data_IF_344517750285
#
_entry.id   IF_344517750285
#
_cell.length_a   1.000
_cell.length_b   1.000
_cell.length_c   1.000
_cell.angle_alpha   90.00
_cell.angle_beta   90.00
_cell.angle_gamma   90.00
#
_symmetry.space_group_name_H-M   'P 1'
#
loop_
_entity.id
_entity.type
_entity.pdbx_description
1 polymer ?
#
# COMPACT_ATOMS: atom_id res chain seq x y z
N UNK A 1 43.80 46.89 27.53
CA UNK A 1 44.29 45.68 27.39
C UNK A 1 43.99 44.31 27.67
N UNK A 2 43.43 43.92 26.65
CA UNK A 2 42.98 42.15 27.23
C UNK A 2 41.17 42.24 27.17
N UNK A 3 41.00 41.94 25.99
CA UNK A 3 39.15 41.18 25.60
C UNK A 3 39.11 40.59 24.05
N UNK A 4 40.29 39.77 23.53
CA UNK A 4 40.25 39.60 22.46
C UNK A 4 40.13 37.76 22.69
N UNK A 5 39.61 37.52 23.46
CA UNK A 5 39.70 35.60 23.62
C UNK A 5 38.72 34.60 23.59
N UNK A 6 37.57 35.26 23.28
CA UNK A 6 36.30 34.64 23.22
C UNK A 6 35.64 34.77 21.86
N UNK A 7 36.21 35.45 20.76
CA UNK A 7 35.56 35.03 19.84
C UNK A 7 35.80 33.62 19.10
N UNK A 8 35.99 33.01 18.79
CA UNK A 8 36.19 31.43 18.16
C UNK A 8 34.92 31.13 18.67
N UNK A 9 34.86 30.99 20.39
CA UNK A 9 33.75 29.88 20.83
C UNK A 9 32.23 30.49 20.42
N UNK A 10 32.16 32.48 19.95
CA UNK A 10 30.88 32.70 19.53
C UNK A 10 30.53 32.27 17.74
N UNK A 11 31.37 32.40 17.29
CA UNK A 11 31.76 31.79 16.17
C UNK A 11 31.24 30.45 15.79
N UNK A 12 31.86 29.45 16.72
CA UNK A 12 31.37 28.17 16.95
C UNK A 12 29.70 27.73 17.18
N UNK A 13 29.57 28.69 18.03
CA UNK A 13 28.16 28.47 18.07
C UNK A 13 27.07 29.04 17.27
N UNK A 14 27.22 30.06 16.70
CA UNK A 14 26.42 30.60 15.34
C UNK A 14 26.48 29.98 14.52
N UNK A 15 27.54 28.73 13.66
CA UNK A 15 27.40 27.74 12.96
C UNK A 15 26.62 26.63 13.49
N UNK A 16 26.69 26.35 14.78
CA UNK A 16 25.69 25.74 15.10
C UNK A 16 24.10 25.19 15.37
N UNK A 17 24.12 26.75 15.44
CA UNK A 17 22.62 27.46 15.64
C UNK A 17 21.98 27.48 14.24
N UNK A 18 22.98 27.35 13.02
CA UNK A 18 22.75 27.65 11.60
C UNK A 18 22.12 26.46 11.04
N UNK A 19 22.60 25.43 11.56
CA UNK A 19 22.74 23.77 10.77
C UNK A 19 21.52 23.11 11.82
N UNK A 20 21.52 24.07 13.15
CA UNK A 20 20.04 23.30 13.67
C UNK A 20 19.05 23.83 12.86
N UNK A 21 19.07 25.43 12.60
CA UNK A 21 17.89 26.02 12.18
C UNK A 21 17.72 25.33 10.46
N UNK A 22 18.61 24.86 9.90
CA UNK A 22 18.44 24.64 8.69
C UNK A 22 17.74 22.96 8.29
N UNK A 23 18.48 22.18 9.62
CA UNK A 23 17.82 21.05 9.84
C UNK A 23 16.38 20.77 10.32
N UNK A 24 15.58 21.93 11.23
CA UNK A 24 14.57 22.05 11.66
C UNK A 24 13.45 22.64 10.22
N UNK A 25 13.90 23.47 9.43
CA UNK A 25 13.64 24.52 8.49
C UNK A 25 13.31 22.83 7.54
N UNK A 26 14.07 22.30 7.32
CA UNK A 26 13.75 21.11 6.42
C UNK A 26 13.06 19.94 6.84
N UNK A 27 12.99 19.22 8.15
CA UNK A 27 12.06 18.92 8.90
C UNK A 27 10.62 18.94 8.61
N UNK A 28 10.82 20.46 9.16
CA UNK A 28 9.28 21.36 8.71
C UNK A 28 8.43 21.03 7.37
N UNK A 29 9.61 21.17 6.07
CA UNK A 29 9.42 21.63 4.60
C UNK A 29 9.19 19.84 4.47
N UNK A 30 10.10 18.74 4.73
CA UNK A 30 9.50 17.67 4.42
C UNK A 30 8.05 17.12 4.84
N UNK A 31 7.91 17.48 6.43
CA UNK A 31 6.23 17.24 7.30
C UNK A 31 5.09 17.52 6.46
N UNK A 32 5.34 19.32 5.64
CA UNK A 32 4.56 19.76 5.30
C UNK A 32 4.16 18.86 3.42
N UNK A 33 4.72 18.76 3.12
CA UNK A 33 5.19 17.93 1.99
C UNK A 33 4.06 16.66 1.81
N UNK A 34 4.82 16.13 3.14
CA UNK A 34 3.69 14.62 3.43
C UNK A 34 2.41 15.01 4.07
N UNK A 35 2.27 16.35 4.74
CA UNK A 35 0.58 16.61 4.86
C UNK A 35 -0.28 16.82 3.84
N UNK A 36 0.59 17.38 3.07
CA UNK A 36 -0.49 17.94 1.75
C UNK A 36 -0.44 16.80 0.64
N UNK A 37 0.48 15.62 0.81
CA UNK A 37 0.62 14.28 -0.22
C UNK A 37 -0.50 13.71 0.75
N UNK A 38 -0.66 13.29 1.84
CA UNK A 38 -1.65 12.70 2.57
C UNK A 38 -2.88 12.96 2.23
N UNK A 39 -3.02 14.55 2.74
CA UNK A 39 -4.25 15.27 2.49
C UNK A 39 -5.33 15.32 0.88
N UNK A 40 -4.65 14.74 -0.24
CA UNK A 40 -5.04 14.50 -1.38
C UNK A 40 -5.10 13.33 -1.72
N UNK A 41 -4.04 12.37 -0.76
CA UNK A 41 -3.90 10.93 -1.09
C UNK A 41 -5.13 10.41 -0.31
N UNK A 42 -5.69 10.96 0.70
CA UNK A 42 -6.53 10.82 1.68
C UNK A 42 -8.24 10.79 1.17
N UNK A 43 -8.23 11.25 0.33
CA UNK A 43 -9.96 11.70 -1.02
C UNK A 43 -9.62 10.51 -1.57
N UNK A 44 -8.57 9.85 -1.71
CA UNK A 44 -8.55 8.68 -2.97
C UNK A 44 -8.26 7.57 -2.29
N UNK A 45 -8.39 7.67 -0.68
CA UNK A 45 -7.68 6.26 0.07
C UNK A 45 -9.34 5.39 0.38
N UNK A 46 -9.58 4.37 -0.11
CA UNK A 46 -10.19 3.40 0.36
C UNK A 46 -10.41 3.10 1.86
N UNK A 47 -11.46 3.06 2.40
CA UNK A 47 -11.87 2.86 4.28
C UNK A 47 -12.15 1.43 3.60
N UNK A 48 -11.58 0.24 4.90
CA UNK A 48 -11.73 -0.95 5.13
C UNK A 48 -11.55 -1.50 3.37
N UNK A 49 -10.26 -1.26 2.98
CA UNK A 49 -9.52 -1.77 1.71
C UNK A 49 -9.87 -3.44 1.65
N UNK A 50 -9.60 -3.91 3.08
CA UNK A 50 -9.50 -4.99 3.01
C UNK A 50 -10.35 -6.00 3.04
N UNK A 51 -11.12 -5.41 3.37
CA UNK A 51 -12.91 -5.76 3.64
C UNK A 51 -13.45 -5.93 2.28
N UNK A 52 -13.49 -5.07 1.16
CA UNK A 52 -13.96 -5.72 -0.30
C UNK A 52 -12.94 -6.39 -0.95
N UNK A 53 -11.82 -6.40 -0.51
CA UNK A 53 -10.93 -7.23 -1.10
C UNK A 53 -11.41 -9.00 -0.56
N UNK A 54 -11.60 -9.21 0.96
CA UNK A 54 -11.82 -10.12 1.40
C UNK A 54 -13.31 -10.96 0.88
N UNK A 55 -14.31 -9.69 0.97
CA UNK A 55 -15.63 -9.93 0.20
C UNK A 55 -15.57 -10.61 -1.38
N UNK A 56 -14.77 -9.84 -2.01
CA UNK A 56 -14.61 -10.38 -3.35
C UNK A 56 -13.91 -11.47 -3.92
N UNK A 57 -12.99 -11.88 -3.13
CA UNK A 57 -12.24 -13.37 -3.25
C UNK A 57 -13.75 -14.20 -2.54
N UNK A 58 -14.20 -14.19 -1.58
CA UNK A 58 -15.36 -14.89 -1.09
C UNK A 58 -16.45 -15.33 -1.92
N UNK A 59 -16.40 -14.47 -2.32
CA UNK A 59 -17.78 -14.13 -3.89
C UNK A 59 -17.28 -15.32 -5.15
N UNK A 60 -16.14 -14.70 -5.38
CA UNK A 60 -15.24 -15.88 -6.75
C UNK A 60 -15.69 -17.11 -6.38
N UNK A 61 -14.45 -17.25 -4.74
CA UNK A 61 -14.73 -18.73 -4.29
C UNK A 61 -16.17 -19.48 -3.84
N UNK A 62 -17.10 -19.05 -3.93
CA UNK A 62 -18.21 -19.16 -3.68
C UNK A 62 -19.17 -19.74 -5.43
N UNK A 63 -18.72 -19.24 -5.88
CA UNK A 63 -19.36 -19.19 -7.42
C UNK A 63 -18.31 -20.55 -8.36
N UNK A 64 -16.69 -20.32 -8.14
CA UNK A 64 -16.38 -21.63 -8.22
C UNK A 64 -17.08 -23.08 -7.55
N UNK A 65 -17.41 -22.39 -6.26
CA UNK A 65 -17.85 -24.09 -6.19
C UNK A 65 -19.25 -24.23 -5.45
N UNK A 66 -20.29 -23.29 -6.09
CA UNK A 66 -21.61 -23.36 -6.70
C UNK A 66 -22.10 -23.28 -8.17
N UNK A 67 -21.37 -22.94 -8.63
CA UNK A 67 -21.38 -22.89 -10.36
C UNK A 67 -19.91 -23.14 -10.85
N UNK A 68 -19.56 -24.07 -10.79
CA UNK A 68 -18.12 -24.33 -11.98
C UNK A 68 -17.88 -24.18 -13.08
N UNK A 69 -18.72 -24.07 -13.72
CA UNK A 69 -18.22 -23.17 -15.06
C UNK A 69 -18.56 -21.77 -15.21
N UNK A 70 -19.24 -21.11 -14.36
CA UNK A 70 -19.35 -19.81 -14.05
C UNK A 70 -18.21 -19.19 -13.70
N UNK A 71 -17.64 -19.89 -12.50
CA UNK A 71 -16.60 -19.51 -11.84
C UNK A 71 -15.25 -19.96 -12.34
N UNK A 72 -15.19 -20.58 -12.98
CA UNK A 72 -13.42 -21.06 -14.09
C UNK A 72 -13.83 -19.92 -14.87
N UNK A 73 -14.90 -19.63 -15.91
CA UNK A 73 -15.01 -18.02 -16.38
C UNK A 73 -14.15 -17.00 -15.86
N UNK A 74 -14.87 -16.86 -14.76
CA UNK A 74 -14.61 -15.78 -14.01
C UNK A 74 -12.87 -15.86 -13.57
N UNK A 75 -12.55 -16.81 -12.91
CA UNK A 75 -11.51 -17.28 -12.20
C UNK A 75 -10.15 -17.08 -13.64
N UNK A 76 -10.59 -17.73 -14.83
CA UNK A 76 -9.55 -17.85 -15.93
C UNK A 76 -9.49 -15.92 -16.10
N UNK A 77 -10.65 -14.78 -16.19
CA UNK A 77 -11.00 -13.64 -16.39
C UNK A 77 -9.93 -12.90 -15.46
N UNK A 78 -10.13 -13.16 -14.86
CA UNK A 78 -9.72 -11.93 -13.05
C UNK A 78 -7.71 -12.71 -13.09
N UNK A 79 -7.47 -13.67 -13.46
CA UNK A 79 -6.05 -13.96 -12.87
C UNK A 79 -5.42 -13.78 -13.62
N UNK A 80 -4.06 -12.85 -13.16
CA UNK A 80 -2.95 -12.24 -13.54
C UNK A 80 -1.98 -13.29 -14.69
N UNK A 81 -1.96 -13.41 -15.39
CA UNK A 81 -1.67 -14.04 -16.99
C UNK A 81 -0.56 -12.89 -17.62
N UNK A 82 0.59 -13.68 -18.51
CA UNK A 82 1.60 -12.73 -19.32
C UNK A 82 0.67 -12.55 -20.15
N UNK A 83 0.22 -13.64 -20.85
CA UNK A 83 -0.60 -13.74 -22.40
C UNK A 83 -1.84 -12.92 -22.12
N UNK A 84 -2.56 -12.77 -21.23
CA UNK A 84 -3.93 -11.94 -21.37
C UNK A 84 -3.30 -10.62 -21.09
N UNK A 85 -2.12 -10.13 -20.54
CA UNK A 85 -1.09 -8.94 -20.74
C UNK A 85 -1.00 -8.79 -22.22
N UNK A 86 -0.62 -9.24 -22.57
CA UNK A 86 0.29 -8.72 -24.25
C UNK A 86 -0.81 -8.86 -25.01
N UNK A 87 -2.12 -9.65 -24.52
CA UNK A 87 -3.80 -9.21 -25.30
C UNK A 87 -4.36 -7.99 -25.11
N UNK A 88 -3.73 -7.00 -24.02
CA UNK A 88 -4.45 -5.48 -23.92
C UNK A 88 -5.17 -5.90 -22.81
N UNK A 89 -5.66 -7.39 -21.87
CA UNK A 89 -6.18 -7.23 -20.75
C UNK A 89 -5.91 -6.59 -19.78
N UNK A 90 -6.28 -4.98 -19.89
CA UNK A 90 -5.67 -4.32 -18.88
C UNK A 90 -6.68 -4.48 -17.36
N UNK A 91 -7.75 -4.86 -17.43
CA UNK A 91 -8.50 -5.11 -16.01
C UNK A 91 -7.73 -6.21 -15.08
N UNK A 92 -6.76 -6.77 -15.67
CA UNK A 92 -6.32 -8.14 -14.77
C UNK A 92 -5.26 -7.34 -14.05
N UNK A 93 -5.05 -6.30 -14.15
CA UNK A 93 -3.73 -5.71 -13.59
C UNK A 93 -4.73 -5.02 -12.23
N UNK A 94 -6.08 -4.57 -12.30
CA UNK A 94 -6.59 -4.64 -11.24
C UNK A 94 -7.64 -6.30 -10.48
N UNK A 95 -7.73 -6.99 -11.16
CA UNK A 95 -8.65 -8.03 -10.88
C UNK A 95 -8.59 -9.05 -9.83
N UNK A 96 -6.68 -9.61 -10.39
CA UNK A 96 -6.21 -10.53 -9.76
C UNK A 96 -6.11 -10.36 -8.48
N UNK A 97 -6.56 -9.40 -7.58
CA UNK A 97 -6.88 -8.99 -6.17
C UNK A 97 -8.17 -9.95 -5.68
N UNK A 98 -8.59 -10.52 -6.57
CA UNK A 98 -9.71 -10.76 -6.01
C UNK A 98 -9.44 -12.54 -6.28
N UNK A 99 -8.48 -13.11 -6.84
CA UNK A 99 -8.29 -14.68 -7.28
C UNK A 99 -7.88 -14.86 -5.61
N UNK A 100 -8.73 -16.18 -5.61
CA UNK A 100 -8.93 -16.43 -3.97
C UNK A 100 -7.61 -17.29 -3.95
N UNK A 101 -6.53 -17.69 -2.28
CA UNK A 101 -5.63 -17.73 -2.43
C UNK A 101 -5.29 -19.52 -2.83
N UNK A 102 -6.82 -20.13 -2.01
CA UNK A 102 -6.95 -21.64 -2.09
C UNK A 102 -8.29 -22.25 -3.03
N UNK A 103 -8.13 -23.24 -3.04
CA UNK A 103 -9.39 -24.17 -3.41
C UNK A 103 -10.09 -24.95 -2.65
N UNK A 104 -9.09 -25.11 -1.11
CA UNK A 104 -10.09 -26.04 -0.45
C UNK A 104 -10.84 -24.73 0.14
N UNK A 105 -12.26 -25.85 0.93
CA UNK A 105 -13.19 -25.03 1.66
C UNK A 105 -12.71 -24.14 3.00
N UNK A 106 -12.09 -25.00 3.72
CA UNK A 106 -11.88 -24.68 4.89
C UNK A 106 -10.42 -23.74 4.90
N UNK A 107 -9.48 -24.09 4.03
CA UNK A 107 -8.18 -23.47 4.22
C UNK A 107 -8.55 -21.87 3.82
N UNK A 108 -9.65 -21.73 2.43
CA UNK A 108 -10.44 -20.51 2.14
C UNK A 108 -10.65 -19.79 3.21
N UNK A 109 -11.64 -20.36 4.14
CA UNK A 109 -12.43 -19.32 5.30
C UNK A 109 -11.03 -19.16 6.52
N UNK A 110 -10.01 -19.53 6.32
CA UNK A 110 -9.04 -19.14 7.33
C UNK A 110 -8.16 -18.64 6.64
N UNK A 111 -7.67 -18.56 5.74
CA UNK A 111 -6.85 -17.33 4.93
C UNK A 111 -7.49 -16.07 4.54
N UNK A 112 -9.08 -16.19 4.33
CA UNK A 112 -9.93 -14.96 4.49
C UNK A 112 -9.97 -14.37 5.59
N UNK A 113 -10.14 -14.40 6.84
CA UNK A 113 -10.36 -14.61 8.16
C UNK A 113 -8.85 -14.03 8.76
N UNK A 114 -7.76 -14.41 8.60
CA UNK A 114 -6.35 -14.05 8.85
C UNK A 114 -6.18 -12.26 8.05
N UNK A 115 -6.78 -12.79 6.80
CA UNK A 115 -6.10 -11.22 5.87
C UNK A 115 -7.31 -10.17 6.20
N UNK A 116 -8.15 -10.75 6.63
CA UNK A 116 -9.47 -9.10 7.96
C UNK A 116 -8.69 -9.31 8.34
N UNK A 117 -8.55 -9.78 9.33
CA UNK A 117 -7.59 -9.26 10.73
C UNK A 117 -6.44 -8.67 10.38
N UNK A 118 -5.53 -9.20 9.85
CA UNK A 118 -4.48 -8.32 9.72
C UNK A 118 -4.61 -7.00 9.33
N UNK A 119 -5.42 -7.28 7.93
CA UNK A 119 -5.25 -5.62 6.68
C UNK A 119 -6.10 -4.88 7.94
N UNK A 120 -6.99 -5.44 8.71
CA UNK A 120 -7.66 -4.19 9.79
C UNK A 120 -7.05 -3.58 10.89
N UNK A 121 -6.00 -4.67 10.97
CA UNK A 121 -4.83 -4.37 12.17
C UNK A 121 -3.76 -3.31 11.83
N UNK A 122 -3.62 -3.60 10.61
CA UNK A 122 -2.55 -2.91 9.63
C UNK A 122 -3.02 -1.74 9.17
N UNK A 123 -4.06 -1.39 8.72
CA UNK A 123 -4.82 -0.25 8.48
C UNK A 123 -5.06 0.47 9.68
N UNK A 124 -5.66 0.43 11.08
CA UNK A 124 -5.82 0.83 12.37
C UNK A 124 -4.20 1.75 12.53
N UNK A 125 -3.37 0.86 12.50
CA UNK A 125 -1.53 1.07 12.95
C UNK A 125 -1.27 2.31 11.59
N UNK A 126 -1.43 2.06 10.65
CA UNK A 126 -0.53 2.99 9.74
C UNK A 126 -1.48 4.04 9.43
N UNK A 127 -2.82 3.80 9.17
CA UNK A 127 -3.90 4.98 8.59
C UNK A 127 -4.24 4.46 7.32
N UNK A 128 -5.44 4.93 6.61
CA UNK A 128 -5.92 4.14 5.70
C UNK A 128 -5.18 4.73 4.34
N UNK A 129 -4.41 6.33 4.66
CA UNK A 129 -3.70 5.96 3.20
C UNK A 129 -2.43 5.38 3.18
N UNK A 130 -1.25 5.13 4.08
CA UNK A 130 -0.14 4.56 3.47
C UNK A 130 -0.63 3.06 3.82
N UNK A 131 -1.65 2.67 4.37
CA UNK A 131 -2.04 1.32 3.78
C UNK A 131 -2.69 0.90 2.45
N UNK A 132 -3.00 1.77 1.96
CA UNK A 132 -3.48 2.02 0.62
C UNK A 132 -2.16 1.83 -0.10
N UNK A 133 -1.75 2.70 -0.32
CA UNK A 133 -0.06 2.98 -0.68
C UNK A 133 0.77 1.70 -0.66
N UNK A 134 0.67 0.85 0.34
CA UNK A 134 1.27 -0.08 0.44
C UNK A 134 0.90 -1.09 -0.04
N UNK A 135 -0.55 -1.39 0.22
CA UNK A 135 -1.15 -2.14 -0.95
C UNK A 135 -0.97 -1.99 -2.34
N UNK A 136 -1.11 -0.94 -2.77
CA UNK A 136 -0.51 -0.63 -4.52
C UNK A 136 0.74 -0.94 -4.96
N UNK A 137 1.83 -1.12 -4.38
CA UNK A 137 3.35 -1.00 -4.16
C UNK A 137 3.34 -2.22 -3.82
N UNK A 138 2.81 -3.03 -3.25
CA UNK A 138 2.70 -4.66 -3.73
C UNK A 138 1.86 -5.21 -4.61
N UNK A 139 0.92 -4.67 -5.54
CA UNK A 139 0.01 -4.76 -6.54
C UNK A 139 1.30 -4.46 -7.29
N UNK A 140 1.93 -3.70 -7.64
CA UNK A 140 2.85 -3.10 -8.84
C UNK A 140 3.90 -4.18 -8.79
N UNK A 141 4.56 -4.63 -7.71
CA UNK A 141 5.29 -5.49 -7.80
C UNK A 141 5.13 -6.88 -8.11
N UNK A 142 3.74 -7.19 -7.95
CA UNK A 142 3.17 -8.67 -8.45
C UNK A 142 2.91 -8.57 -9.91
N UNK A 143 2.84 -7.01 -10.65
CA UNK A 143 2.62 -7.08 -12.00
C UNK A 143 3.94 -7.08 -12.38
N UNK A 144 5.27 -6.25 -11.87
CA UNK A 144 6.41 -6.58 -12.57
C UNK A 144 6.80 -8.05 -12.45
N UNK A 145 6.78 -8.88 -11.53
CA UNK A 145 6.92 -10.37 -11.41
C UNK A 145 6.36 -11.05 -12.02
N UNK A 146 5.06 -10.65 -12.93
CA UNK A 146 4.05 -11.63 -14.12
C UNK A 146 4.62 -11.24 -15.06
N UNK A 147 5.39 -10.24 -15.79
CA UNK A 147 6.02 -9.54 -16.30
C UNK A 147 7.50 -10.25 -17.27
N UNK A 148 8.00 -10.47 -16.07
CA UNK A 148 9.74 -10.83 -16.28
C UNK A 148 9.35 -12.28 -16.63
#
# INVERSE_FOLDING_TARGET
>A
MGQRKNMPFLFSLRGNYGILAQKEVFRLKDNRINFDLERKLRRYAISDLMKYIVIGQGIVFALLYIWPTLGYRLYSLITLTRAGLMRGQIWRLVTFVFVPPSSSPIFILFALYFYYMIGIGLENQWGKVKFNLYYLVGMLGSIIAALI
#
